data_IF_488854117263
#
_entry.id   IF_488854117263
#
_cell.length_a   1.000
_cell.length_b   1.000
_cell.length_c   1.000
_cell.angle_alpha   90.00
_cell.angle_beta   90.00
_cell.angle_gamma   90.00
#
_symmetry.space_group_name_H-M   'P 1'
#
loop_
_entity.id
_entity.type
_entity.pdbx_description
1 polymer ?
#
# COMPACT_ATOMS: atom_id res chain seq x y z
N UNK A 1 1.28 -27.16 -2.48
CA UNK A 1 1.84 -27.09 -0.87
C UNK A 1 0.22 -26.34 -0.20
N UNK A 2 -0.10 -27.05 0.53
CA UNK A 2 -1.58 -27.07 1.10
C UNK A 2 -1.67 -25.48 1.58
N UNK A 3 -3.24 -25.02 1.64
CA UNK A 3 -3.12 -23.72 2.20
C UNK A 3 -2.75 -23.47 3.38
N UNK A 4 -2.46 -21.79 3.58
CA UNK A 4 -2.32 -21.38 5.07
C UNK A 4 -3.16 -20.23 4.99
N UNK A 5 -3.38 -19.59 6.12
CA UNK A 5 -4.21 -18.38 6.64
C UNK A 5 -3.76 -17.56 6.20
N UNK A 6 -4.99 -16.45 5.92
CA UNK A 6 -4.05 -14.87 5.08
C UNK A 6 -4.15 -14.23 6.72
N UNK A 7 -3.03 -13.37 7.36
CA UNK A 7 -2.58 -12.54 8.23
C UNK A 7 -2.86 -11.17 7.80
N UNK A 8 -3.79 -10.67 8.73
CA UNK A 8 -4.18 -9.39 8.70
C UNK A 8 -3.00 -8.04 8.50
N UNK A 9 -3.04 -7.24 7.60
CA UNK A 9 -1.87 -6.03 7.72
C UNK A 9 -2.12 -4.87 8.49
N UNK A 10 -3.37 -4.25 7.51
CA UNK A 10 -4.23 -3.00 8.39
C UNK A 10 -5.40 -3.47 8.38
N UNK A 11 -6.54 -3.06 9.12
CA UNK A 11 -7.80 -3.03 9.24
C UNK A 11 -8.08 -1.03 9.36
N UNK A 12 -8.37 -0.34 8.71
CA UNK A 12 -8.68 0.81 8.71
C UNK A 12 -10.18 1.38 8.49
N UNK A 13 -10.48 2.19 9.65
CA UNK A 13 -11.76 2.79 9.58
C UNK A 13 -12.26 4.29 8.88
N UNK A 14 -12.99 3.84 8.20
CA UNK A 14 -12.96 6.11 7.88
C UNK A 14 -13.28 7.37 8.10
N UNK A 15 -13.82 6.86 9.25
CA UNK A 15 -13.71 7.93 10.66
C UNK A 15 -12.23 8.15 11.34
N UNK A 16 -11.17 7.20 10.77
CA UNK A 16 -10.23 7.29 11.53
C UNK A 16 -9.04 7.71 10.22
N UNK A 17 -9.48 7.37 9.07
CA UNK A 17 -8.53 8.22 7.79
C UNK A 17 -9.61 8.73 7.05
N UNK A 18 -10.05 9.67 6.94
CA UNK A 18 -11.00 10.25 5.99
C UNK A 18 -10.04 11.06 4.52
N UNK A 19 -10.62 10.80 3.49
CA UNK A 19 -10.21 10.92 2.10
C UNK A 19 -11.03 10.57 0.91
N UNK A 20 -10.62 10.82 -0.22
CA UNK A 20 -11.43 10.41 -1.41
C UNK A 20 -11.12 9.18 -1.85
N UNK A 21 -10.18 8.51 -1.22
CA UNK A 21 -10.23 7.09 -1.11
C UNK A 21 -11.14 5.82 -0.62
N UNK A 22 -12.56 6.16 -0.31
CA UNK A 22 -13.30 5.82 0.02
C UNK A 22 -14.58 5.52 -0.94
N UNK A 23 -15.33 4.44 -0.90
CA UNK A 23 -16.09 4.01 -1.66
C UNK A 23 -17.39 4.72 -1.03
N UNK A 24 -18.60 4.95 -2.08
CA UNK A 24 -19.51 5.26 -1.53
C UNK A 24 -20.55 4.00 -0.46
N UNK A 25 -20.81 4.33 0.34
CA UNK A 25 -21.41 3.88 1.30
C UNK A 25 -20.69 2.62 2.11
N UNK A 26 -18.93 2.70 1.86
CA UNK A 26 -18.43 2.10 2.79
C UNK A 26 -17.17 2.57 3.91
N UNK A 27 -16.77 1.95 4.79
CA UNK A 27 -16.47 2.35 6.44
C UNK A 27 -15.66 1.77 6.98
N UNK A 28 -14.84 0.23 6.10
CA UNK A 28 -13.84 -0.04 6.72
C UNK A 28 -13.19 -0.60 5.09
N UNK A 29 -12.19 -0.42 5.52
CA UNK A 29 -10.82 -1.12 4.31
C UNK A 29 -9.93 -2.41 5.33
N UNK A 30 -9.90 -3.49 4.81
CA UNK A 30 -9.14 -4.45 5.40
C UNK A 30 -8.67 -5.02 4.40
N UNK A 31 -6.86 -5.00 4.85
CA UNK A 31 -5.73 -5.65 3.80
C UNK A 31 -5.42 -6.80 4.77
N UNK A 32 -5.43 -7.73 4.00
CA UNK A 32 -4.80 -9.23 4.42
C UNK A 32 -3.49 -9.97 3.15
N UNK A 33 -2.74 -10.07 4.01
CA UNK A 33 -2.20 -11.38 2.81
C UNK A 33 -1.60 -12.52 3.15
N UNK A 34 -1.15 -13.56 2.17
CA UNK A 34 -0.04 -14.54 2.67
C UNK A 34 0.87 -14.37 3.55
N UNK A 35 1.72 -14.60 4.44
CA UNK A 35 2.67 -14.27 5.22
C UNK A 35 4.14 -14.98 4.83
N UNK A 36 3.90 -15.45 2.95
CA UNK A 36 5.13 -16.26 2.67
C UNK A 36 5.20 -15.18 1.17
N UNK A 37 6.66 -15.57 0.88
CA UNK A 37 6.68 -15.01 -0.39
C UNK A 37 6.51 -15.25 -1.35
N UNK A 38 6.10 -15.40 -2.81
CA UNK A 38 6.24 -15.37 -3.77
C UNK A 38 6.59 -15.13 -4.96
N UNK A 39 7.26 -15.80 -5.61
CA UNK A 39 8.34 -15.43 -6.35
C UNK A 39 7.64 -15.16 -8.27
N UNK A 40 6.84 -15.83 -8.22
CA UNK A 40 5.49 -16.02 -9.53
C UNK A 40 4.23 -15.97 -9.43
N UNK A 41 4.12 -15.38 -8.46
CA UNK A 41 2.28 -15.14 -8.82
C UNK A 41 1.99 -14.82 -9.43
N UNK A 42 0.39 -15.28 -9.58
CA UNK A 42 -0.33 -14.38 -10.95
C UNK A 42 -0.95 -12.95 -11.05
N UNK A 43 -0.49 -12.16 -12.16
CA UNK A 43 -0.90 -11.01 -12.33
C UNK A 43 -2.75 -10.87 -11.48
N UNK A 44 -2.84 -9.62 -10.63
CA UNK A 44 -2.04 -8.47 -10.53
C UNK A 44 -1.14 -8.23 -9.50
N UNK A 45 -0.46 -9.52 -8.85
CA UNK A 45 0.00 -9.65 -7.55
C UNK A 45 1.64 -9.06 -8.02
N UNK A 46 2.33 -8.94 -7.00
CA UNK A 46 4.21 -8.55 -7.81
C UNK A 46 4.89 -9.45 -7.53
N UNK A 47 5.99 -9.89 -8.28
CA UNK A 47 6.79 -10.78 -7.94
C UNK A 47 7.57 -10.82 -6.61
N UNK A 48 8.30 -11.89 -6.04
CA UNK A 48 9.03 -11.74 -4.82
C UNK A 48 8.19 -10.86 -3.00
N UNK A 49 6.83 -11.38 -3.79
CA UNK A 49 6.22 -10.18 -2.58
C UNK A 49 5.27 -11.37 -2.07
N UNK A 50 4.36 -11.01 -1.02
CA UNK A 50 3.48 -11.78 -0.66
C UNK A 50 1.78 -11.68 -1.34
N UNK A 51 1.53 -12.73 -1.08
CA UNK A 51 -0.15 -12.65 -2.45
C UNK A 51 -0.60 -11.49 -1.10
N UNK A 52 -1.45 -10.54 -2.18
CA UNK A 52 -2.63 -9.90 -0.87
C UNK A 52 -3.87 -10.36 -1.52
N UNK A 53 -4.69 -10.06 -0.62
CA UNK A 53 -6.09 -9.43 -0.60
C UNK A 53 -7.02 -8.03 -0.05
N UNK A 54 -7.42 -7.64 -0.64
CA UNK A 54 -7.71 -6.24 -0.31
C UNK A 54 -9.71 -6.24 -0.10
N UNK A 55 -10.19 -5.83 0.54
CA UNK A 55 -11.87 -6.03 1.22
C UNK A 55 -12.45 -4.60 1.85
N UNK A 56 -13.21 -4.58 0.72
CA UNK A 56 -13.72 -3.16 1.25
C UNK A 56 -15.57 -3.82 1.42
N UNK A 57 -15.44 -3.07 2.82
CA UNK A 57 -16.91 -3.57 3.43
C UNK A 57 -17.38 -2.49 4.21
N UNK A 58 -19.07 -2.17 4.59
CA UNK A 58 -19.45 -2.22 5.74
C UNK A 58 -19.21 -2.48 6.84
N UNK A 59 -18.96 -1.82 8.26
CA UNK A 59 -18.56 -2.43 9.65
C UNK A 59 -19.15 -2.37 10.22
N UNK A 60 -20.95 -2.48 10.03
CA UNK A 60 -21.66 -2.96 10.42
C UNK A 60 -22.69 -4.10 10.04
N UNK A 61 -21.89 -4.77 7.98
CA UNK A 61 -21.92 -6.18 7.88
C UNK A 61 -20.91 -6.83 8.49
N UNK A 62 -20.32 -6.48 9.19
CA UNK A 62 -19.04 -7.58 10.28
C UNK A 62 -19.64 -7.93 11.06
N UNK A 63 -20.45 -8.80 11.22
CA UNK A 63 -21.35 -8.96 12.33
C UNK A 63 -21.06 -10.34 13.29
N UNK A 64 -19.76 -11.44 13.04
CA UNK A 64 -19.33 -12.65 13.48
C UNK A 64 -17.57 -12.08 13.38
N UNK A 65 -17.02 -11.10 13.84
CA UNK A 65 -15.76 -11.48 14.04
C UNK A 65 -15.02 -12.63 14.85
N UNK A 66 -13.98 -13.14 13.78
CA UNK A 66 -12.99 -14.17 14.96
C UNK A 66 -12.17 -13.52 15.74
N UNK A 67 -12.59 -13.71 17.59
CA UNK A 67 -11.63 -12.86 18.75
C UNK A 67 -10.95 -13.49 18.56
N UNK A 68 -10.17 -14.55 18.03
CA UNK A 68 -8.91 -15.10 17.82
C UNK A 68 -8.49 -15.28 15.86
N UNK A 69 -7.70 -14.77 15.67
CA UNK A 69 -7.20 -14.85 13.75
C UNK A 69 -6.97 -16.68 14.02
N UNK A 70 -6.75 -17.66 13.00
CA UNK A 70 -6.27 -18.77 13.19
C UNK A 70 -4.94 -18.44 12.65
N UNK A 71 -4.17 -18.96 13.54
CA UNK A 71 -2.61 -19.11 13.29
C UNK A 71 -2.33 -19.37 11.81
N UNK A 72 -1.37 -18.55 10.53
CA UNK A 72 -1.01 -18.87 9.23
C UNK A 72 0.20 -20.49 9.93
N UNK A 73 -0.32 -21.49 8.86
CA UNK A 73 0.44 -22.72 9.24
C UNK A 73 2.15 -22.68 8.60
N UNK A 74 2.02 -21.59 7.80
CA UNK A 74 3.66 -21.33 7.21
C UNK A 74 3.85 -20.11 7.37
N UNK A 75 4.70 -19.57 7.41
CA UNK A 75 5.18 -18.06 7.58
C UNK A 75 6.60 -17.96 6.93
N UNK A 76 7.08 -16.83 6.70
CA UNK A 76 8.26 -16.73 6.35
C UNK A 76 9.06 -15.69 7.79
N UNK A 77 9.97 -16.43 8.28
CA UNK A 77 10.63 -15.46 9.80
C UNK A 77 11.12 -13.79 9.37
N UNK A 78 11.33 -13.25 8.18
CA UNK A 78 12.33 -12.55 8.02
C UNK A 78 11.42 -11.44 7.68
N UNK A 79 9.65 -11.20 8.16
CA UNK A 79 8.83 -9.65 8.28
C UNK A 79 7.47 -9.54 7.46
N UNK A 80 7.32 -11.07 7.26
CA UNK A 80 5.04 -11.06 6.40
C UNK A 80 4.99 -11.36 7.39
N UNK A 81 4.81 -11.56 9.02
CA UNK A 81 4.32 -11.29 9.93
C UNK A 81 3.86 -9.93 10.60
N UNK A 82 2.93 -9.01 10.35
CA UNK A 82 2.84 -7.85 10.94
C UNK A 82 2.71 -7.89 12.96
N UNK A 83 2.86 -7.01 13.47
CA UNK A 83 2.77 -7.55 14.98
C UNK A 83 1.49 -6.37 15.45
N UNK A 84 0.92 -6.77 16.47
CA UNK A 84 -0.61 -6.27 16.28
C UNK A 84 -0.48 -4.59 16.96
N UNK A 85 -0.71 -3.61 16.34
CA UNK A 85 -0.42 -2.42 17.26
C UNK A 85 -1.73 -1.85 16.84
N UNK A 86 -1.88 -0.18 17.16
CA UNK A 86 -3.03 0.78 16.97
C UNK A 86 -2.00 1.91 15.96
N UNK A 87 -2.90 1.98 15.51
CA UNK A 87 -1.74 2.95 14.16
C UNK A 87 -2.69 4.48 14.56
N UNK A 88 -1.69 5.63 14.43
CA UNK A 88 -2.50 6.83 14.48
C UNK A 88 -2.29 8.05 13.09
N UNK A 89 -3.58 7.91 12.90
CA UNK A 89 -3.34 8.69 10.96
C UNK A 89 -2.22 10.38 11.14
N UNK A 90 -1.63 10.80 10.64
CA UNK A 90 -1.32 12.02 10.16
C UNK A 90 -1.96 12.13 9.32
N UNK A 91 -2.58 13.76 8.43
CA UNK A 91 -2.48 13.83 7.45
C UNK A 91 -1.51 15.04 6.96
N UNK A 92 -0.56 14.73 5.39
CA UNK A 92 0.59 15.09 5.17
C UNK A 92 0.45 15.62 3.74
N UNK A 93 0.74 17.08 3.19
CA UNK A 93 0.97 16.74 1.77
C UNK A 93 1.70 15.99 1.34
N UNK A 94 1.63 15.41 0.24
CA UNK A 94 2.32 14.64 -0.88
C UNK A 94 1.94 14.64 -2.56
N UNK A 95 3.25 14.62 -2.74
CA UNK A 95 3.66 15.23 -4.30
C UNK A 95 3.70 14.40 -4.64
N UNK A 96 3.61 14.16 -6.39
CA UNK A 96 3.92 13.46 -7.45
C UNK A 96 5.36 13.26 -7.61
N UNK A 97 6.34 11.92 -7.97
CA UNK A 97 7.50 11.81 -7.78
C UNK A 97 8.25 13.31 -8.56
N UNK A 98 9.45 13.06 -8.48
CA UNK A 98 10.06 14.69 -9.66
C UNK A 98 9.83 14.62 -11.03
N UNK A 99 9.74 12.89 -11.48
CA UNK A 99 9.76 13.41 -13.09
C UNK A 99 8.24 13.68 -13.52
N UNK A 100 7.18 12.97 -12.41
CA UNK A 100 6.00 13.41 -13.23
C UNK A 100 5.69 15.03 -12.76
N UNK A 101 6.32 15.33 -11.61
CA UNK A 101 6.05 17.07 -11.90
C UNK A 101 5.95 18.23 -13.00
N UNK A 102 5.48 18.48 -13.42
CA UNK A 102 5.90 20.16 -14.27
C UNK A 102 6.95 20.32 -14.36
N UNK A 103 7.47 20.63 -15.53
CA UNK A 103 8.90 20.47 -16.01
C UNK A 103 9.17 21.84 -15.02
N UNK A 104 8.66 23.06 -15.55
CA UNK A 104 9.05 24.20 -14.86
C UNK A 104 9.31 23.87 -13.36
N UNK A 105 8.53 23.16 -12.30
CA UNK A 105 8.66 22.92 -10.93
C UNK A 105 9.79 22.32 -10.85
N UNK A 106 10.85 21.52 -11.40
CA UNK A 106 11.43 20.80 -11.06
C UNK A 106 12.92 21.47 -11.12
N UNK A 107 13.15 22.51 -11.14
CA UNK A 107 14.50 23.38 -10.79
C UNK A 107 14.47 24.11 -9.52
N UNK A 108 13.41 24.09 -9.54
CA UNK A 108 12.72 24.60 -7.66
C UNK A 108 12.78 23.41 -6.67
N UNK A 109 12.67 22.30 -7.19
CA UNK A 109 12.60 21.00 -6.30
C UNK A 109 14.04 20.67 -5.98
N UNK A 110 15.12 20.81 -7.07
CA UNK A 110 16.64 20.40 -6.80
C UNK A 110 17.26 20.99 -6.14
N UNK A 111 16.61 22.49 -6.14
CA UNK A 111 17.22 23.95 -4.89
C UNK A 111 16.64 22.97 -3.89
N UNK A 112 15.11 23.38 -3.18
CA UNK A 112 14.76 22.56 -1.93
C UNK A 112 15.08 21.43 -1.64
N UNK A 113 15.26 20.69 -2.41
CA UNK A 113 16.30 19.03 -1.88
C UNK A 113 17.17 19.42 -1.29
N UNK A 114 18.06 20.24 -2.62
CA UNK A 114 19.72 20.92 -1.61
C UNK A 114 19.98 21.06 -0.52
N UNK A 115 18.53 22.21 0.10
CA UNK A 115 18.60 23.27 1.27
C UNK A 115 18.13 22.27 1.96
N UNK A 116 17.06 21.42 2.40
CA UNK A 116 16.98 20.78 3.27
C UNK A 116 16.75 19.31 3.67
N UNK A 117 17.88 18.57 2.76
CA UNK A 117 18.51 17.22 3.01
C UNK A 117 20.14 17.12 2.77
N UNK A 118 20.24 16.19 2.70
CA UNK A 118 21.71 15.65 2.02
C UNK A 118 22.05 15.90 0.57
N UNK A 119 20.85 15.40 0.49
CA UNK A 119 20.13 15.59 -1.63
C UNK A 119 19.40 14.30 -1.71
N UNK A 120 19.20 13.59 -0.67
CA UNK A 120 17.83 13.18 -0.96
C UNK A 120 16.55 13.41 -0.97
N UNK A 121 15.76 13.11 -2.14
CA UNK A 121 14.46 13.91 -2.25
C UNK A 121 13.20 13.33 -1.34
N UNK A 122 13.22 14.03 -0.07
CA UNK A 122 12.41 13.75 1.14
C UNK A 122 11.28 14.24 0.69
N UNK A 123 10.83 15.02 -0.19
CA UNK A 123 9.68 15.87 -0.59
C UNK A 123 8.67 15.03 -1.55
N UNK A 124 9.54 14.15 -2.48
CA UNK A 124 8.67 13.38 -2.87
C UNK A 124 8.45 12.10 -3.03
N UNK A 125 9.12 11.99 -1.85
CA UNK A 125 9.54 10.74 -1.12
C UNK A 125 9.16 10.72 0.17
N UNK A 126 7.48 10.55 0.45
CA UNK A 126 6.92 10.18 1.69
C UNK A 126 7.35 8.84 2.41
N UNK A 127 8.11 8.20 3.01
CA UNK A 127 8.29 7.34 3.60
C UNK A 127 7.40 6.37 4.43
N UNK A 128 7.16 5.26 5.07
CA UNK A 128 6.45 4.59 5.95
C UNK A 128 5.17 4.36 5.05
N UNK A 129 3.74 3.83 6.05
CA UNK A 129 2.92 3.67 5.17
C UNK A 129 1.96 4.64 4.97
N UNK A 130 0.97 4.16 3.99
CA UNK A 130 0.19 5.68 3.67
C UNK A 130 -0.76 5.20 3.23
N UNK A 131 -2.19 6.02 3.40
CA UNK A 131 -3.44 5.76 2.53
C UNK A 131 -3.61 7.18 1.77
N UNK A 132 -3.62 6.56 0.33
CA UNK A 132 -3.14 7.49 -0.54
C UNK A 132 -2.37 8.14 -1.27
N UNK A 133 -2.12 9.46 -1.53
CA UNK A 133 -1.49 10.14 -2.11
C UNK A 133 -0.47 9.80 -3.47
N UNK A 134 0.12 9.95 -3.47
CA UNK A 134 1.68 9.45 -4.68
C UNK A 134 2.21 8.24 -4.52
N UNK A 135 2.96 7.10 -5.22
CA UNK A 135 3.82 6.49 -5.43
C UNK A 135 5.04 6.70 -5.26
N UNK A 136 5.73 6.48 -4.48
CA UNK A 136 7.29 6.86 -4.76
C UNK A 136 8.05 5.33 -5.79
N UNK A 137 8.89 6.55 -6.68
CA UNK A 137 9.74 5.63 -7.96
C UNK A 137 11.02 6.15 -7.85
N UNK A 138 11.43 5.52 -6.54
CA UNK A 138 12.87 5.48 -6.37
C UNK A 138 14.21 4.81 -6.96
N UNK A 139 13.32 3.20 -7.38
CA UNK A 139 14.53 2.39 -7.99
C UNK A 139 13.87 2.06 -9.21
N UNK A 140 12.74 2.60 -9.41
CA UNK A 140 12.65 1.93 -11.27
C UNK A 140 11.20 3.38 -11.74
N UNK A 141 11.22 3.23 -13.35
CA UNK A 141 10.46 4.96 -13.73
C UNK A 141 9.09 5.20 -13.15
N UNK A 142 8.14 5.84 -13.06
CA UNK A 142 7.24 6.19 -12.80
C UNK A 142 6.39 5.29 -13.89
N UNK A 143 4.87 4.22 -13.28
CA UNK A 143 4.63 3.55 -14.39
C UNK A 143 2.77 3.58 -13.62
N UNK A 144 2.13 3.56 -15.11
CA UNK A 144 0.78 4.11 -14.77
C UNK A 144 -0.47 2.79 -15.62
N UNK A 145 -0.62 2.33 -14.15
CA UNK A 145 -1.57 0.99 -14.56
C UNK A 145 -2.72 1.68 -14.82
N UNK A 146 -3.09 0.66 -16.00
CA UNK A 146 -4.28 0.71 -16.36
C UNK A 146 -5.82 -0.71 -15.78
N UNK A 147 -6.75 0.01 -14.98
CA UNK A 147 -7.47 -1.28 -14.84
C UNK A 147 -7.85 -2.51 -15.83
N UNK A 148 -7.80 -3.43 -15.72
CA UNK A 148 -7.60 -4.59 -16.69
C UNK A 148 -9.40 -4.21 -16.98
N UNK A 149 -10.24 -3.78 -16.00
CA UNK A 149 -12.04 -3.93 -16.23
C UNK A 149 -12.22 -2.86 -16.64
N UNK A 150 -11.93 -1.55 -16.89
CA UNK A 150 -12.60 -0.37 -17.52
C UNK A 150 -11.74 0.60 -18.14
N UNK A 151 -10.28 0.23 -17.92
CA UNK A 151 -8.78 0.81 -18.78
C UNK A 151 -8.56 2.43 -18.14
N UNK A 152 -9.46 2.46 -17.50
CA UNK A 152 -8.73 3.74 -16.60
C UNK A 152 -7.89 3.53 -15.62
N UNK A 153 -7.11 4.47 -15.43
CA UNK A 153 -5.36 4.78 -14.79
C UNK A 153 -6.29 4.79 -13.29
N UNK A 154 -5.27 3.35 -12.73
CA UNK A 154 -5.39 3.07 -11.22
C UNK A 154 -4.41 4.06 -10.46
N UNK A 155 -4.93 4.25 -9.30
CA UNK A 155 -4.66 5.37 -8.15
C UNK A 155 -3.72 4.49 -6.97
N UNK A 156 -2.73 5.10 -6.71
CA UNK A 156 -2.32 4.52 -5.39
C UNK A 156 -3.68 4.67 -4.17
N UNK A 157 -4.00 3.31 -3.35
CA UNK A 157 -4.55 3.51 -2.94
C UNK A 157 -4.17 2.93 -1.18
N UNK A 158 -2.65 2.16 -0.81
CA UNK A 158 -1.89 2.09 0.53
C UNK A 158 -0.74 1.93 -0.03
N UNK A 159 0.13 2.66 0.88
CA UNK A 159 1.56 1.58 0.93
C UNK A 159 2.15 1.23 1.91
N UNK A 160 2.48 -0.15 2.35
CA UNK A 160 2.75 -0.66 3.25
C UNK A 160 5.15 -0.97 2.99
N UNK A 161 5.09 0.24 3.90
CA UNK A 161 6.49 0.10 4.14
C UNK A 161 7.57 -1.20 5.10
N UNK A 162 8.08 -1.21 4.64
CA UNK A 162 9.34 -1.67 5.87
C UNK A 162 9.63 -1.33 6.84
N UNK A 163 9.25 -1.72 8.20
CA UNK A 163 9.84 -0.79 9.42
C UNK A 163 9.61 -1.80 10.28
N UNK A 164 10.76 -1.45 11.92
CA UNK A 164 10.90 -1.93 12.62
C UNK A 164 9.92 -1.67 13.92
N UNK A 165 8.96 -1.01 13.45
CA UNK A 165 8.39 -0.22 14.74
C UNK A 165 6.72 -1.57 14.56
N UNK A 166 6.47 -1.78 13.65
CA UNK A 166 5.28 -3.01 12.88
C UNK A 166 5.85 -4.43 12.47
N UNK A 167 7.32 -4.44 12.49
CA UNK A 167 7.86 -5.88 12.20
C UNK A 167 7.65 -6.50 10.59
N UNK A 168 7.03 -5.59 9.84
CA UNK A 168 7.47 -5.84 8.74
C UNK A 168 8.12 -5.20 7.80
N UNK A 169 8.78 -6.57 7.00
CA UNK A 169 9.81 -6.20 6.05
C UNK A 169 9.36 -6.82 4.37
N UNK A 170 9.12 -5.85 3.40
CA UNK A 170 8.90 -6.69 1.85
C UNK A 170 10.11 -6.45 1.17
N UNK A 171 10.39 -7.21 0.23
CA UNK A 171 11.63 -7.61 -0.44
C UNK A 171 12.75 -6.92 0.34
N UNK A 172 13.60 -6.15 0.11
CA UNK A 172 14.78 -5.96 0.60
C UNK A 172 14.52 -4.83 1.21
N UNK A 173 13.80 -4.43 2.11
CA UNK A 173 13.37 -3.17 3.16
C UNK A 173 12.63 -2.27 1.94
N UNK A 174 11.92 -2.42 1.28
CA UNK A 174 11.59 -1.95 -0.13
C UNK A 174 9.65 -1.36 0.73
N UNK A 175 9.32 -0.90 -0.04
CA UNK A 175 7.70 -0.70 0.17
C UNK A 175 7.05 -1.68 -1.15
N UNK A 176 5.20 -2.13 -0.31
CA UNK A 176 4.57 -2.84 -1.01
C UNK A 176 3.68 -1.33 -1.31
N UNK A 177 3.05 -1.60 -2.52
CA UNK A 177 2.41 -0.06 -3.20
C UNK A 177 1.40 -1.03 -3.53
N UNK A 178 -0.09 -1.00 -3.36
CA UNK A 178 -1.59 -1.41 -3.47
C UNK A 178 -2.60 0.07 -4.79
N UNK A 179 -2.59 -0.36 -5.76
CA UNK A 179 -3.22 0.51 -6.72
C UNK A 179 -4.49 -0.67 -6.54
N UNK A 180 -5.78 0.68 -7.14
CA UNK A 180 -7.11 0.78 -7.44
C UNK A 180 -7.35 1.41 -8.02
N UNK A 181 -8.75 1.01 -9.20
CA UNK A 181 -9.26 1.54 -10.02
C UNK A 181 -10.31 2.62 -9.23
N UNK A 182 -10.13 4.25 -9.55
CA UNK A 182 -10.82 5.27 -9.29
C UNK A 182 -11.83 5.30 -9.41
N UNK A 183 -12.84 4.43 -10.94
CA UNK A 183 -14.10 4.28 -11.59
C UNK A 183 -15.07 3.57 -10.64
N UNK A 184 -14.69 1.97 -9.94
CA UNK A 184 -15.37 1.16 -9.48
C UNK A 184 -14.50 0.34 -8.37
N UNK A 185 -14.23 0.08 -7.11
CA UNK A 185 -13.48 -0.48 -5.96
C UNK A 185 -13.42 -2.20 -6.07
N UNK A 186 -14.43 -2.27 -7.35
CA UNK A 186 -15.30 -3.62 -7.11
C UNK A 186 -14.18 -4.31 -8.19
N UNK A 187 -13.25 -3.37 -9.18
CA UNK A 187 -12.39 -4.01 -10.33
C UNK A 187 -11.50 -4.51 -9.62
N UNK A 188 -10.44 -5.38 -10.22
CA UNK A 188 -9.14 -5.67 -9.57
C UNK A 188 -8.08 -4.76 -8.82
N UNK A 189 -7.53 -4.32 -8.10
CA UNK A 189 -6.41 -3.99 -7.71
C UNK A 189 -4.92 -4.46 -8.44
N UNK A 190 -4.02 -3.92 -8.10
CA UNK A 190 -2.80 -4.15 -8.68
C UNK A 190 -1.71 -3.89 -7.46
N UNK A 191 -0.97 -4.52 -7.73
CA UNK A 191 0.61 -4.58 -6.46
C UNK A 191 1.31 -4.65 -7.06
N UNK A 192 2.53 -4.22 -6.60
CA UNK A 192 3.86 -2.94 -6.96
C UNK A 192 4.71 -3.62 -5.73
N UNK A 193 5.77 -4.20 -6.14
CA UNK A 193 6.95 -4.18 -4.91
C UNK A 193 7.84 -3.16 -5.58
N UNK A 194 8.37 -2.40 -4.84
CA UNK A 194 9.41 -1.54 -4.95
C UNK A 194 10.61 -1.61 -3.77
#
# INVERSE_FOLDING_TARGET
MPATAMVPVAQIFRRDAPGPWWPAGIDLLQILWCPNEHWDPPAPQADVSPVLEVRWRRAADVVDPLTTPPPPSRYEEDGCLPQACAITAERVTDFPFREELPAELRPRLEELVRETGDGGDAITRLAGWKLGGWPTWHLNQPTVFACGDCGTAMTLLFTVASDDETGVVVGRWGDLRIFTCPADYRHAFWVDLH
#
